data_IF_652802277026
#
_entry.id   IF_652802277026
#
_cell.length_a   1.000
_cell.length_b   1.000
_cell.length_c   1.000
_cell.angle_alpha   90.00
_cell.angle_beta   90.00
_cell.angle_gamma   90.00
#
_symmetry.space_group_name_H-M   'P 1'
#
loop_
_entity.id
_entity.type
_entity.pdbx_description
1 polymer ?
#
# COMPACT_ATOMS: atom_id res chain seq x y z
N UNK A 1 34.67 19.59 -23.08
CA UNK A 1 34.33 18.47 -22.02
C UNK A 1 33.42 18.94 -21.11
N UNK A 2 32.30 18.12 -20.77
CA UNK A 2 30.90 18.64 -20.07
C UNK A 2 30.95 17.91 -19.23
N UNK A 3 31.88 17.91 -18.13
CA UNK A 3 31.24 17.41 -16.97
C UNK A 3 30.56 17.40 -16.44
N UNK A 4 29.14 16.73 -15.96
CA UNK A 4 27.98 17.35 -14.77
C UNK A 4 27.81 15.85 -14.13
N UNK A 5 28.09 16.50 -13.19
CA UNK A 5 28.10 15.57 -11.69
C UNK A 5 26.41 14.77 -11.45
N UNK A 6 26.72 13.56 -11.44
CA UNK A 6 25.28 13.00 -11.27
C UNK A 6 25.80 12.06 -9.54
N UNK A 7 26.81 12.54 -9.14
CA UNK A 7 27.08 12.65 -7.62
C UNK A 7 28.15 13.62 -7.27
N UNK A 8 28.20 14.14 -5.82
CA UNK A 8 29.25 14.80 -5.73
C UNK A 8 30.58 14.22 -5.67
N UNK A 9 31.85 14.82 -6.18
CA UNK A 9 32.97 13.63 -5.76
C UNK A 9 33.01 12.16 -6.68
N UNK A 10 31.99 12.13 -7.74
CA UNK A 10 31.73 10.95 -8.67
C UNK A 10 31.43 11.73 -10.19
N UNK A 11 32.50 12.32 -10.83
CA UNK A 11 32.45 12.73 -12.07
C UNK A 11 32.37 11.79 -12.82
N UNK A 12 30.76 11.58 -13.61
CA UNK A 12 30.88 10.23 -14.63
C UNK A 12 31.20 10.68 -16.13
N UNK A 13 31.99 10.21 -17.10
CA UNK A 13 32.52 10.18 -18.27
C UNK A 13 30.89 9.89 -19.15
N UNK A 14 30.36 10.85 -19.22
CA UNK A 14 29.07 11.19 -20.15
C UNK A 14 29.73 10.86 -21.89
N UNK A 15 29.34 10.49 -22.38
CA UNK A 15 29.66 9.81 -23.85
C UNK A 15 27.74 10.58 -24.65
N UNK A 16 27.79 11.59 -24.26
CA UNK A 16 26.60 12.65 -25.15
C UNK A 16 25.64 12.26 -24.25
N UNK A 17 24.43 13.26 -24.39
CA UNK A 17 23.22 12.66 -24.11
C UNK A 17 21.94 11.85 -25.42
N UNK A 18 21.92 10.46 -25.07
CA UNK A 18 21.32 9.56 -26.01
C UNK A 18 20.18 9.71 -26.81
N UNK A 19 19.71 11.31 -26.06
CA UNK A 19 18.41 11.34 -26.68
C UNK A 19 18.29 12.77 -26.83
N UNK A 20 19.42 13.66 -27.17
CA UNK A 20 19.96 15.28 -27.11
C UNK A 20 19.14 15.57 -25.36
N UNK A 21 18.61 17.02 -25.65
CA UNK A 21 18.08 18.12 -24.42
C UNK A 21 16.74 17.62 -23.97
N UNK A 22 16.59 16.25 -24.42
CA UNK A 22 15.04 15.75 -23.97
C UNK A 22 14.69 14.81 -22.70
N UNK A 23 13.72 15.55 -21.86
CA UNK A 23 13.81 15.13 -20.28
C UNK A 23 13.65 13.46 -20.24
N UNK A 24 14.67 12.99 -19.87
CA UNK A 24 14.06 11.30 -19.34
C UNK A 24 12.87 10.80 -19.00
N UNK A 25 11.80 11.31 -18.46
CA UNK A 25 10.46 11.38 -17.99
C UNK A 25 9.49 11.18 -19.02
N UNK A 26 10.07 12.23 -20.29
CA UNK A 26 9.30 11.94 -21.76
C UNK A 26 9.08 11.27 -22.90
N UNK A 27 10.51 10.77 -22.72
CA UNK A 27 10.65 9.37 -23.69
C UNK A 27 10.05 8.27 -22.96
N UNK A 28 9.65 7.31 -24.06
CA UNK A 28 8.82 6.00 -24.01
C UNK A 28 7.72 6.11 -23.47
N UNK A 29 6.60 6.81 -23.29
CA UNK A 29 5.74 6.51 -22.41
C UNK A 29 5.74 6.93 -20.97
N UNK A 30 7.05 6.80 -20.23
CA UNK A 30 7.37 6.52 -19.14
C UNK A 30 6.66 7.45 -18.33
N UNK A 31 6.31 8.92 -18.31
CA UNK A 31 5.66 9.88 -18.03
C UNK A 31 4.03 9.11 -17.93
N UNK A 32 3.50 8.70 -19.20
CA UNK A 32 1.96 8.37 -19.20
C UNK A 32 1.91 6.84 -18.80
N UNK A 33 2.65 6.20 -18.90
CA UNK A 33 2.41 4.72 -17.52
C UNK A 33 2.78 5.01 -16.15
N UNK A 34 3.63 5.48 -15.90
CA UNK A 34 3.41 5.93 -14.30
C UNK A 34 2.19 6.70 -13.61
N UNK A 35 1.84 7.77 -14.49
CA UNK A 35 0.51 8.81 -14.32
C UNK A 35 -0.68 7.65 -14.31
N UNK A 36 -0.66 6.87 -14.83
CA UNK A 36 -1.94 5.41 -15.56
C UNK A 36 -2.29 5.39 -13.91
N UNK A 37 -0.99 4.90 -13.98
CA UNK A 37 -0.86 3.91 -12.50
C UNK A 37 -1.29 4.69 -11.33
N UNK A 38 -0.74 5.96 -10.86
CA UNK A 38 -1.08 6.69 -10.12
C UNK A 38 -2.64 7.49 -10.07
N UNK A 39 -3.08 7.46 -11.00
CA UNK A 39 -4.01 7.94 -11.33
C UNK A 39 -5.10 7.02 -11.33
N UNK A 40 -4.86 5.77 -11.64
CA UNK A 40 -5.96 4.80 -11.21
C UNK A 40 -6.05 4.87 -10.01
N UNK A 41 -5.06 4.54 -8.70
CA UNK A 41 -5.05 4.43 -7.67
C UNK A 41 -5.59 5.55 -6.59
N UNK A 42 -5.66 6.48 -7.46
CA UNK A 42 -6.12 7.84 -6.57
C UNK A 42 -7.52 8.19 -7.08
N UNK A 43 -8.15 7.64 -8.16
CA UNK A 43 -9.87 7.16 -8.05
C UNK A 43 -10.61 6.35 -7.56
N UNK A 44 -9.43 5.03 -7.35
CA UNK A 44 -9.96 3.67 -6.77
C UNK A 44 -10.26 4.25 -5.65
N UNK A 45 -9.48 4.46 -4.41
CA UNK A 45 -9.33 5.17 -3.05
C UNK A 45 -10.82 5.95 -2.65
N UNK A 46 -10.96 6.54 -3.15
CA UNK A 46 -12.57 7.59 -3.05
C UNK A 46 -13.52 6.72 -2.87
N UNK A 47 -13.14 5.83 -4.25
CA UNK A 47 -14.89 4.92 -4.31
C UNK A 47 -14.93 4.12 -2.96
N UNK A 48 -13.78 3.89 -2.93
CA UNK A 48 -13.72 2.22 -1.92
C UNK A 48 -14.08 3.07 -0.39
N UNK A 49 -13.13 4.19 -0.12
CA UNK A 49 -13.54 4.94 1.16
C UNK A 49 -15.18 5.04 1.31
N UNK A 50 -16.04 5.76 0.04
CA UNK A 50 -17.49 5.99 -0.16
C UNK A 50 -18.22 4.61 0.09
N UNK A 51 -17.64 3.36 -0.25
CA UNK A 51 -19.21 2.27 -0.22
C UNK A 51 -18.21 1.74 1.01
N UNK A 52 -17.04 2.06 1.36
CA UNK A 52 -17.00 1.13 3.29
C UNK A 52 -17.52 2.43 4.20
N UNK A 53 -17.44 3.63 3.84
CA UNK A 53 -18.11 4.25 5.24
C UNK A 53 -19.64 3.80 4.87
N UNK A 54 -20.33 3.78 3.50
CA UNK A 54 -21.96 3.77 3.65
C UNK A 54 -21.84 2.53 4.25
N UNK A 55 -21.35 1.08 4.11
CA UNK A 55 -21.45 0.17 4.76
C UNK A 55 -21.41 0.00 5.86
N UNK A 56 -20.22 0.82 6.57
CA UNK A 56 -20.04 0.94 8.11
C UNK A 56 -20.98 1.71 9.00
N UNK A 57 -21.52 2.78 8.30
CA UNK A 57 -22.54 3.47 8.83
C UNK A 57 -24.09 3.25 8.23
N UNK A 58 -24.59 2.01 7.60
CA UNK A 58 -25.68 1.21 7.76
C UNK A 58 -25.19 -0.25 8.72
N UNK A 59 -24.80 -0.82 9.21
CA UNK A 59 -24.50 -1.76 10.07
C UNK A 59 -24.35 -1.07 11.28
N UNK A 60 -23.98 0.18 11.41
CA UNK A 60 -23.99 0.42 13.27
C UNK A 60 -25.14 1.71 12.90
N UNK A 61 -26.17 1.55 11.80
CA UNK A 61 -27.65 2.01 12.03
C UNK A 61 -27.95 1.99 13.69
N UNK A 62 -27.79 0.81 14.74
CA UNK A 62 -27.98 0.07 16.20
C UNK A 62 -27.94 1.39 16.68
N UNK A 63 -26.61 1.83 16.51
CA UNK A 63 -26.17 2.52 17.46
C UNK A 63 -25.78 4.25 17.73
N UNK A 64 -25.97 4.67 16.53
CA UNK A 64 -25.98 6.43 15.66
C UNK A 64 -27.11 6.36 14.74
N UNK A 65 -27.82 5.59 14.32
CA UNK A 65 -29.22 5.69 13.75
C UNK A 65 -30.56 6.31 14.33
N UNK A 66 -29.92 6.41 15.75
CA UNK A 66 -31.54 6.63 16.54
C UNK A 66 -32.80 5.87 16.43
N UNK A 67 -32.23 4.68 16.24
CA UNK A 67 -33.55 3.61 16.26
C UNK A 67 -34.22 3.88 17.45
N UNK A 68 -36.16 3.76 17.20
CA UNK A 68 -36.72 3.53 18.27
C UNK A 68 -36.86 3.00 19.35
N UNK A 69 -36.55 3.63 20.89
CA UNK A 69 -36.31 2.66 21.89
C UNK A 69 -38.03 2.41 22.44
N UNK A 70 -37.82 0.99 22.53
CA UNK A 70 -39.01 0.54 23.45
C UNK A 70 -38.85 -0.09 24.48
N UNK A 71 -39.87 -0.37 25.94
CA UNK A 71 -39.51 -1.33 26.64
C UNK A 71 -39.85 -2.71 26.30
N UNK A 72 -38.64 -3.49 26.17
CA UNK A 72 -38.88 -4.70 26.17
C UNK A 72 -38.67 -6.02 27.71
N UNK A 73 -39.66 -6.77 28.18
CA UNK A 73 -39.38 -7.76 29.02
C UNK A 73 -38.63 -9.14 28.88
N UNK A 74 -37.86 -9.32 28.97
CA UNK A 74 -37.41 -10.63 29.18
C UNK A 74 -37.43 -11.64 30.02
N UNK A 75 -38.07 -12.56 29.39
CA UNK A 75 -39.13 -13.85 28.79
C UNK A 75 -38.93 -15.18 29.46
N UNK A 76 -37.33 -14.80 28.80
CA UNK A 76 -36.69 -16.44 29.08
C UNK A 76 -34.94 -16.12 28.77
N UNK A 77 -34.07 -16.60 29.64
CA UNK A 77 -32.76 -16.65 28.94
C UNK A 77 -32.02 -18.10 28.97
N UNK A 78 -30.91 -18.44 28.27
CA UNK A 78 -30.76 -19.79 27.66
C UNK A 78 -29.17 -19.45 28.03
N UNK A 79 -28.53 -20.33 28.57
CA UNK A 79 -26.57 -20.45 28.11
C UNK A 79 -26.45 -21.21 26.86
N UNK A 80 -25.59 -20.93 26.38
CA UNK A 80 -24.98 -21.64 25.14
C UNK A 80 -23.83 -21.50 24.85
N UNK A 81 -22.48 -22.61 24.54
CA UNK A 81 -21.34 -22.10 24.31
C UNK A 81 -21.34 -22.28 22.55
N UNK A 82 -20.57 -21.43 22.38
CA UNK A 82 -20.11 -21.24 20.88
C UNK A 82 -19.19 -20.30 20.70
N UNK A 83 -17.97 -20.62 21.07
CA UNK A 83 -16.44 -19.78 21.29
C UNK A 83 -16.62 -19.35 22.17
N UNK A 84 -17.21 -19.74 23.42
CA UNK A 84 -17.34 -18.79 24.77
C UNK A 84 -18.71 -19.24 25.67
N UNK A 85 -19.05 -18.71 26.61
CA UNK A 85 -20.07 -19.40 27.18
C UNK A 85 -21.13 -17.73 26.65
N UNK A 86 -22.12 -17.71 26.41
CA UNK A 86 -23.56 -16.91 25.86
C UNK A 86 -24.54 -17.28 26.00
N UNK A 87 -25.34 -15.83 26.81
CA UNK A 87 -26.60 -16.21 26.93
C UNK A 87 -27.65 -15.57 26.13
N UNK A 88 -28.50 -15.99 25.36
CA UNK A 88 -29.92 -15.79 24.78
C UNK A 88 -30.42 -15.71 25.79
N UNK A 89 -31.27 -14.44 25.35
CA UNK A 89 -32.14 -13.77 25.82
C UNK A 89 -33.51 -13.93 24.91
N UNK A 90 -34.71 -14.17 25.37
CA UNK A 90 -36.23 -14.39 24.80
C UNK A 90 -36.94 -12.81 25.09
N UNK A 91 -37.23 -11.91 24.67
CA UNK A 91 -37.65 -10.63 24.49
C UNK A 91 -38.95 -10.58 24.00
N UNK A 92 -40.00 -10.19 24.97
CA UNK A 92 -41.46 -9.85 24.36
C UNK A 92 -41.21 -7.95 24.64
N UNK A 93 -42.12 -7.81 23.25
CA UNK A 93 -41.79 -6.12 23.41
C UNK A 93 -42.87 -5.57 22.84
N UNK A 94 -43.66 -4.32 22.27
CA UNK A 94 -44.47 -3.68 21.94
C UNK A 94 -43.82 -2.27 21.12
N UNK A 95 -44.25 -2.98 19.72
CA UNK A 95 -43.92 -1.79 18.19
C UNK A 95 -45.55 -1.47 17.70
N UNK A 96 -45.54 -0.07 18.17
CA UNK A 96 -46.93 -0.01 17.54
C UNK A 96 -48.30 -0.70 17.60
N UNK A 97 -48.45 -0.93 19.09
CA UNK A 97 -49.15 -1.69 19.82
C UNK A 97 -49.63 -3.53 19.35
N UNK A 98 -48.69 -3.59 18.74
CA UNK A 98 -48.40 -5.42 18.38
C UNK A 98 -47.20 -5.50 19.10
N UNK A 99 -47.45 -6.63 19.87
CA UNK A 99 -46.96 -7.75 20.71
C UNK A 99 -45.91 -8.61 19.72
N UNK A 100 -44.71 -7.94 19.82
CA UNK A 100 -43.41 -9.02 19.29
C UNK A 100 -42.74 -9.66 20.01
N UNK A 101 -42.28 -10.91 19.60
CA UNK A 101 -41.23 -11.79 20.43
C UNK A 101 -39.79 -11.85 19.41
N UNK A 102 -38.85 -11.70 20.49
CA UNK A 102 -37.56 -12.02 19.79
C UNK A 102 -36.26 -12.33 20.42
N UNK A 103 -35.45 -13.18 19.93
CA UNK A 103 -34.35 -13.52 20.50
C UNK A 103 -33.18 -12.37 20.50
N UNK A 104 -32.23 -12.60 21.60
CA UNK A 104 -31.38 -11.66 21.10
C UNK A 104 -30.31 -12.10 22.11
N UNK A 105 -28.86 -12.34 21.57
CA UNK A 105 -27.80 -12.90 22.22
C UNK A 105 -26.52 -11.85 22.73
N UNK A 106 -26.54 -12.03 23.86
CA UNK A 106 -25.46 -11.65 24.63
C UNK A 106 -24.01 -12.17 24.82
N UNK A 107 -23.05 -10.99 24.89
CA UNK A 107 -22.12 -12.03 24.89
C UNK A 107 -21.68 -12.59 26.21
N UNK A 108 -22.16 -12.06 27.13
CA UNK A 108 -21.90 -12.42 28.90
C UNK A 108 -22.75 -13.83 29.05
N UNK A 109 -22.08 -14.31 29.89
CA UNK A 109 -22.76 -15.32 30.61
C UNK A 109 -23.78 -14.75 31.50
N UNK A 110 -24.94 -16.20 31.44
CA UNK A 110 -26.86 -15.85 31.89
C UNK A 110 -26.72 -14.99 33.40
N UNK A 111 -25.45 -15.46 34.31
CA UNK A 111 -25.47 -14.52 35.61
C UNK A 111 -25.31 -13.20 35.31
N UNK A 112 -24.70 -12.46 34.25
CA UNK A 112 -24.18 -11.74 34.06
C UNK A 112 -25.08 -10.69 32.94
N UNK A 113 -26.17 -11.36 32.49
CA UNK A 113 -27.31 -10.61 31.82
C UNK A 113 -28.41 -10.23 32.25
N UNK A 114 -29.33 -9.15 31.49
CA UNK A 114 -30.60 -9.27 32.27
C UNK A 114 -31.48 -10.59 32.83
N UNK A 115 -31.95 -10.39 34.14
CA UNK A 115 -32.71 -11.24 34.60
C UNK A 115 -34.16 -11.72 33.87
N UNK A 116 -34.88 -12.94 34.08
CA UNK A 116 -35.88 -13.03 33.23
C UNK A 116 -36.72 -12.15 34.54
N UNK A 117 -37.92 -11.77 33.36
CA UNK A 117 -39.05 -10.34 34.35
C UNK A 117 -38.50 -8.90 34.06
N UNK A 118 -37.61 -8.53 34.02
CA UNK A 118 -36.80 -7.09 34.02
C UNK A 118 -37.02 -6.96 33.08
N UNK A 119 -37.11 -5.77 32.94
CA UNK A 119 -37.58 -4.53 31.55
C UNK A 119 -36.07 -4.44 31.50
N UNK A 120 -35.64 -3.99 30.13
CA UNK A 120 -34.95 -3.42 29.50
C UNK A 120 -35.12 -2.74 28.04
N UNK A 121 -34.03 -1.92 28.19
CA UNK A 121 -34.29 -0.83 26.53
C UNK A 121 -34.02 -1.52 25.22
N UNK A 122 -34.96 -1.67 24.52
CA UNK A 122 -34.61 -2.32 23.19
C UNK A 122 -34.62 -1.22 21.83
N UNK A 123 -33.28 -1.17 21.44
CA UNK A 123 -33.67 -0.16 19.68
C UNK A 123 -34.29 -1.39 18.93
N UNK A 124 -35.23 -1.28 18.28
CA UNK A 124 -35.67 -1.92 17.32
C UNK A 124 -35.42 -0.92 16.27
N UNK A 125 -34.63 -1.85 14.89
CA UNK A 125 -34.81 -1.09 13.61
C UNK A 125 -36.41 -0.42 12.82
N UNK A 126 -36.49 0.68 12.68
CA UNK A 126 -37.64 1.01 12.03
C UNK A 126 -38.18 0.44 10.79
N UNK A 127 -37.46 -0.28 9.60
CA UNK A 127 -37.16 -0.73 8.51
C UNK A 127 -37.72 -2.09 8.52
N UNK A 128 -37.09 -2.93 9.35
CA UNK A 128 -37.36 -4.67 9.78
C UNK A 128 -36.91 -5.42 11.14
N UNK A 129 -38.37 -5.17 11.84
CA UNK A 129 -38.42 -5.58 13.25
C UNK A 129 -37.79 -6.47 14.01
N UNK A 130 -37.15 -7.52 12.93
CA UNK A 130 -36.13 -8.59 13.57
C UNK A 130 -34.99 -8.16 13.56
N UNK A 131 -34.67 -6.94 13.41
CA UNK A 131 -33.09 -6.47 13.82
C UNK A 131 -33.13 -5.55 14.93
N UNK A 132 -33.00 -6.25 16.36
CA UNK A 132 -33.01 -5.42 17.81
C UNK A 132 -31.46 -4.93 18.32
N UNK A 133 -31.28 -4.45 18.96
CA UNK A 133 -30.23 -4.21 19.69
C UNK A 133 -30.73 -3.62 21.30
N UNK A 134 -30.47 -4.69 22.12
CA UNK A 134 -30.14 -4.22 23.75
C UNK A 134 -29.67 -3.12 24.50
N UNK A 135 -30.10 -2.27 24.65
CA UNK A 135 -28.61 -1.14 24.96
C UNK A 135 -28.00 -1.43 26.23
N UNK A 136 -26.85 -1.11 26.45
CA UNK A 136 -25.72 -1.09 26.89
C UNK A 136 -25.29 -2.63 27.82
N UNK A 137 -25.72 -3.59 26.63
CA UNK A 137 -25.55 -5.35 26.12
C UNK A 137 -24.96 -5.71 25.15
N UNK A 138 -22.93 -5.70 25.41
CA UNK A 138 -22.73 -6.07 24.20
C UNK A 138 -23.47 -7.46 23.42
N UNK A 139 -23.62 -7.34 22.25
CA UNK A 139 -23.97 -8.54 21.63
C UNK A 139 -23.94 -8.92 20.00
N UNK A 140 -24.67 -9.15 19.16
CA UNK A 140 -24.56 -9.74 17.65
C UNK A 140 -24.05 -8.45 16.57
N UNK A 141 -24.86 -7.39 16.94
CA UNK A 141 -24.49 -6.04 16.15
C UNK A 141 -23.21 -5.30 16.74
N UNK A 142 -22.78 -5.59 17.59
CA UNK A 142 -21.75 -5.01 18.15
C UNK A 142 -20.16 -5.60 17.67
N UNK A 143 -20.57 -7.33 17.77
CA UNK A 143 -19.39 -8.12 16.58
C UNK A 143 -19.88 -7.63 15.39
N UNK A 144 -20.98 -7.77 14.93
CA UNK A 144 -20.83 -7.13 13.21
C UNK A 144 -20.21 -5.63 13.29
N UNK A 145 -20.53 -5.02 14.10
CA UNK A 145 -19.74 -3.60 13.70
C UNK A 145 -18.22 -3.67 13.08
N UNK A 146 -17.79 -4.46 14.71
CA UNK A 146 -16.39 -4.65 14.75
C UNK A 146 -15.67 -5.48 13.12
N UNK A 147 -16.29 -6.65 13.36
CA UNK A 147 -15.66 -7.52 11.90
C UNK A 147 -16.14 -6.54 10.28
N UNK A 148 -16.96 -5.81 10.39
CA UNK A 148 -17.53 -5.22 9.50
C UNK A 148 -15.64 -4.18 9.32
N UNK A 149 -16.01 -3.52 10.00
CA UNK A 149 -14.88 -2.33 10.52
C UNK A 149 -13.48 -3.08 10.24
N UNK A 150 -13.22 -4.11 10.62
CA UNK A 150 -11.98 -4.82 10.38
C UNK A 150 -11.96 -4.97 8.85
N UNK A 151 -12.93 -5.98 7.94
CA UNK A 151 -13.02 -6.55 7.19
C UNK A 151 -12.98 -5.17 5.90
N UNK A 152 -13.71 -4.00 6.49
CA UNK A 152 -13.65 -2.74 4.71
C UNK A 152 -11.99 -2.47 5.40
N UNK A 153 -11.56 -1.98 6.57
CA UNK A 153 -10.27 -1.31 6.72
C UNK A 153 -9.31 -1.79 6.24
N UNK A 154 -9.23 -3.29 6.08
CA UNK A 154 -7.90 -3.92 5.62
C UNK A 154 -7.88 -3.48 4.19
N UNK A 155 -8.63 -3.30 3.10
CA UNK A 155 -8.80 -3.25 1.43
C UNK A 155 -8.59 -1.96 1.22
N UNK A 156 -8.99 -1.03 2.13
CA UNK A 156 -9.01 0.61 1.87
C UNK A 156 -7.67 1.10 2.67
N UNK A 157 -7.27 0.14 3.84
CA UNK A 157 -5.51 0.69 4.25
C UNK A 157 -4.87 0.47 3.02
N UNK A 158 -5.25 -0.93 2.76
CA UNK A 158 -4.14 -1.90 1.56
C UNK A 158 -3.87 -0.32 0.74
N UNK A 159 -5.08 -0.14 0.49
CA UNK A 159 -5.41 0.48 -1.13
C UNK A 159 -5.04 2.18 -0.76
N UNK A 160 -4.99 2.56 0.30
CA UNK A 160 -4.12 3.81 0.78
C UNK A 160 -2.56 3.79 0.87
N UNK A 161 -2.21 2.77 1.00
CA UNK A 161 -0.94 2.85 1.08
C UNK A 161 -0.32 2.28 0.14
N UNK A 162 -1.08 1.27 -1.05
CA UNK A 162 -0.69 0.80 -2.39
C UNK A 162 -0.86 2.59 -2.85
N UNK A 163 -1.38 3.90 -2.76
CA UNK A 163 -1.37 4.80 -3.75
C UNK A 163 -0.71 5.60 -3.12
N UNK A 164 -0.23 5.84 -1.89
CA UNK A 164 0.46 6.18 -0.96
C UNK A 164 2.42 6.22 -1.54
N UNK A 165 2.30 4.76 -2.11
CA UNK A 165 3.96 4.24 -2.48
C UNK A 165 3.95 4.73 -4.24
N UNK A 166 2.87 4.52 -4.38
CA UNK A 166 2.70 4.54 -5.97
C UNK A 166 3.13 6.58 -6.26
N UNK A 167 1.99 7.52 -5.38
CA UNK A 167 2.12 8.85 -5.38
C UNK A 167 3.84 8.78 -5.21
N UNK A 168 4.07 8.22 -4.32
CA UNK A 168 5.50 8.35 -3.71
C UNK A 168 6.54 8.46 -4.84
N UNK A 169 6.51 7.18 -5.64
CA UNK A 169 7.33 6.48 -6.62
C UNK A 169 7.29 7.21 -7.68
N UNK A 170 6.04 7.49 -7.97
CA UNK A 170 6.02 8.62 -9.29
C UNK A 170 6.64 10.19 -8.97
N UNK A 171 6.82 10.53 -7.71
CA UNK A 171 7.11 12.03 -7.00
C UNK A 171 9.15 11.79 -7.45
N UNK A 172 9.57 10.58 -6.89
CA UNK A 172 11.02 10.24 -7.09
C UNK A 172 11.10 10.15 -8.41
N UNK A 173 10.55 9.23 -9.39
CA UNK A 173 10.75 9.14 -10.86
C UNK A 173 10.58 10.42 -11.35
N UNK A 174 9.65 11.08 -11.06
CA UNK A 174 9.27 12.77 -12.11
C UNK A 174 10.66 13.55 -11.59
N UNK A 175 11.59 13.57 -10.46
CA UNK A 175 12.11 14.20 -9.85
C UNK A 175 13.73 13.78 -10.30
N UNK A 176 13.95 12.51 -10.63
CA UNK A 176 15.03 12.00 -11.34
C UNK A 176 15.29 12.20 -12.69
N UNK A 177 14.10 11.79 -13.34
CA UNK A 177 13.84 12.06 -14.46
C UNK A 177 13.53 13.31 -15.50
N UNK A 178 13.80 14.37 -14.69
CA UNK A 178 13.62 16.08 -14.98
C UNK A 178 14.99 16.13 -15.55
N UNK A 179 16.05 15.79 -15.88
CA UNK A 179 16.79 15.86 -16.71
C UNK A 179 17.21 15.26 -17.56
N UNK A 180 18.23 15.24 -18.68
CA UNK A 180 18.06 14.24 -19.95
C UNK A 180 19.10 13.35 -19.78
N UNK A 181 18.55 11.84 -20.10
CA UNK A 181 19.25 10.90 -20.45
C UNK A 181 21.02 11.51 -20.24
N UNK A 182 21.92 10.65 -19.91
CA UNK A 182 23.34 10.06 -20.33
C UNK A 182 23.91 9.13 -20.23
N UNK A 183 24.66 8.86 -21.44
CA UNK A 183 25.28 7.60 -21.58
C UNK A 183 26.72 7.53 -20.76
N UNK A 184 26.67 6.25 -20.07
CA UNK A 184 28.13 5.76 -18.96
C UNK A 184 28.15 5.07 -19.48
N UNK A 185 29.61 4.96 -19.75
CA UNK A 185 30.14 3.61 -20.41
C UNK A 185 31.66 3.59 -19.48
N UNK A 186 31.41 2.11 -19.03
CA UNK A 186 32.39 1.49 -18.23
C UNK A 186 32.94 0.07 -18.51
N UNK A 187 34.35 -0.07 -18.14
CA UNK A 187 34.78 -1.58 -18.12
C UNK A 187 34.06 -2.41 -16.81
N UNK A 188 33.21 -3.28 -16.73
CA UNK A 188 32.34 -4.30 -15.98
C UNK A 188 33.47 -4.78 -14.95
N UNK A 189 33.89 -4.54 -13.97
CA UNK A 189 34.67 -4.85 -12.44
C UNK A 189 34.31 -6.08 -12.11
N UNK A 190 32.73 -6.02 -11.81
CA UNK A 190 32.20 -7.19 -11.02
C UNK A 190 30.80 -6.95 -11.67
N UNK A 191 29.87 -8.29 -11.03
CA UNK A 191 28.27 -8.10 -11.09
C UNK A 191 27.78 -9.07 -10.21
N UNK A 192 27.16 -8.52 -9.40
CA UNK A 192 26.49 -9.24 -8.05
C UNK A 192 24.69 -9.29 -8.15
N UNK A 193 24.13 -10.06 -8.82
CA UNK A 193 22.67 -10.47 -8.47
C UNK A 193 22.29 -10.23 -7.04
N UNK A 194 21.07 -9.46 -6.88
CA UNK A 194 20.76 -9.29 -5.63
C UNK A 194 18.79 -9.51 -5.53
N UNK A 195 18.65 -9.47 -4.42
CA UNK A 195 17.14 -9.79 -4.23
C UNK A 195 16.34 -9.11 -4.58
N UNK A 196 17.13 -7.98 -4.73
CA UNK A 196 15.91 -6.62 -5.29
C UNK A 196 16.34 -5.71 -6.62
N UNK A 197 17.55 -6.66 -7.20
CA UNK A 197 18.44 -6.41 -8.69
C UNK A 197 19.45 -7.01 -9.14
N UNK A 198 20.67 -5.68 -9.45
CA UNK A 198 21.84 -5.89 -9.89
C UNK A 198 22.44 -4.64 -9.27
N UNK A 199 23.80 -5.26 -8.87
CA UNK A 199 24.96 -4.37 -8.47
C UNK A 199 26.17 -4.30 -9.35
N UNK A 200 26.44 -3.50 -10.42
CA UNK A 200 28.01 -3.35 -10.88
C UNK A 200 28.59 -2.78 -10.61
N UNK A 201 29.96 -2.89 -10.48
CA UNK A 201 31.06 -2.32 -10.37
C UNK A 201 31.32 -1.64 -11.63
N UNK A 202 31.87 -0.79 -12.05
CA UNK A 202 32.36 -0.52 -13.38
C UNK A 202 33.76 0.33 -13.26
N UNK A 203 34.75 0.11 -13.80
CA UNK A 203 35.72 1.27 -14.28
C UNK A 203 35.71 2.09 -15.18
N UNK A 204 35.09 3.21 -15.17
CA UNK A 204 35.05 4.63 -15.95
C UNK A 204 35.48 4.83 -17.36
N UNK A 205 35.31 4.98 -18.22
CA UNK A 205 36.24 5.12 -19.21
C UNK A 205 37.00 6.51 -19.41
N UNK A 206 37.15 7.17 -18.37
CA UNK A 206 38.30 8.18 -18.00
C UNK A 206 39.16 8.66 -17.11
N UNK A 207 39.99 8.80 -17.69
CA UNK A 207 41.42 9.28 -16.65
C UNK A 207 40.77 10.00 -15.50
N UNK A 208 41.36 9.67 -14.12
CA UNK A 208 41.26 10.09 -13.10
C UNK A 208 39.77 9.98 -11.92
N UNK A 209 38.93 9.54 -12.93
CA UNK A 209 37.82 8.91 -12.37
C UNK A 209 37.73 7.95 -11.09
N UNK A 210 36.84 8.23 -9.83
CA UNK A 210 37.07 6.93 -9.34
C UNK A 210 35.90 5.66 -9.96
N UNK A 211 36.69 4.26 -9.54
CA UNK A 211 35.81 3.32 -9.89
C UNK A 211 34.20 3.74 -9.37
N UNK A 212 32.86 2.93 -9.68
CA UNK A 212 31.43 3.33 -9.28
C UNK A 212 30.96 2.27 -9.04
N UNK A 213 30.05 1.97 -8.21
CA UNK A 213 29.33 0.96 -7.79
C UNK A 213 27.44 1.25 -8.34
N UNK A 214 27.21 0.87 -9.33
CA UNK A 214 25.86 1.33 -9.59
C UNK A 214 24.90 -0.20 -9.41
N UNK A 215 23.36 0.19 -8.64
CA UNK A 215 23.02 -0.70 -7.79
C UNK A 215 21.07 -0.44 -8.70
N UNK A 216 20.83 -1.28 -9.08
CA UNK A 216 19.25 -0.83 -9.79
C UNK A 216 18.60 -1.99 -9.92
N UNK A 217 17.24 -2.23 -9.87
CA UNK A 217 16.22 -3.07 -9.86
C UNK A 217 16.06 -3.61 -11.56
N UNK A 218 16.41 -5.12 -11.73
CA UNK A 218 15.36 -5.65 -13.08
C UNK A 218 14.21 -5.67 -13.51
N UNK A 219 13.17 -5.29 -13.28
CA UNK A 219 11.89 -5.33 -12.80
C UNK A 219 11.45 -4.95 -13.97
N UNK A 220 10.88 -6.00 -14.98
CA UNK A 220 10.52 -5.54 -16.64
C UNK A 220 11.39 -5.62 -17.12
N UNK A 221 12.39 -6.37 -16.70
CA UNK A 221 13.74 -5.84 -17.90
C UNK A 221 14.31 -7.95 -17.86
N UNK A 222 13.41 -8.49 -18.61
CA UNK A 222 13.16 -9.70 -18.77
C UNK A 222 14.42 -10.59 -19.72
N UNK A 223 15.36 -11.28 -19.07
CA UNK A 223 16.48 -11.84 -20.14
C UNK A 223 17.75 -11.02 -19.85
N UNK A 224 17.69 -9.99 -19.21
CA UNK A 224 18.97 -8.67 -19.18
C UNK A 224 20.07 -10.48 -18.51
N UNK A 225 21.38 -10.51 -19.86
CA UNK A 225 22.21 -10.99 -19.72
C UNK A 225 23.24 -10.32 -18.59
N UNK A 226 23.62 -10.59 -17.45
CA UNK A 226 24.65 -10.13 -16.67
C UNK A 226 26.17 -9.92 -17.26
N UNK A 227 25.93 -8.91 -17.09
CA UNK A 227 27.41 -8.15 -18.46
C UNK A 227 28.94 -8.93 -17.23
N UNK A 228 29.38 -9.63 -18.28
CA UNK A 228 31.07 -10.47 -17.24
C UNK A 228 31.72 -9.57 -17.34
N UNK A 229 32.78 -9.86 -16.10
CA UNK A 229 33.77 -8.88 -15.99
C UNK A 229 34.72 -8.87 -16.74
N UNK A 230 35.47 -7.50 -17.14
CA UNK A 230 36.43 -7.36 -17.88
C UNK A 230 35.63 -6.79 -19.62
N UNK A 231 34.19 -7.02 -19.11
CA UNK A 231 33.47 -6.12 -20.72
C UNK A 231 33.18 -4.71 -20.44
N UNK A 232 33.23 -4.20 -21.90
CA UNK A 232 32.53 -2.88 -21.46
C UNK A 232 31.05 -2.80 -21.68
N UNK A 233 30.28 -1.99 -20.49
CA UNK A 233 29.13 -2.23 -20.41
C UNK A 233 28.54 -0.50 -20.51
N UNK A 234 27.59 -0.03 -20.96
CA UNK A 234 27.10 1.22 -21.35
C UNK A 234 25.65 0.87 -20.61
N UNK A 235 25.09 1.95 -19.87
CA UNK A 235 24.23 2.76 -18.76
C UNK A 235 23.72 4.00 -19.48
N UNK A 236 22.12 3.99 -19.38
CA UNK A 236 21.79 5.16 -20.14
C UNK A 236 21.22 5.63 -18.38
N UNK A 237 21.73 6.83 -17.98
CA UNK A 237 21.09 7.38 -16.15
C UNK A 237 20.69 8.77 -16.56
N UNK A 238 20.25 9.25 -15.31
CA UNK A 238 19.53 10.30 -15.01
C UNK A 238 18.98 10.82 -13.78
N UNK A 239 19.55 11.38 -13.43
CA UNK A 239 19.91 11.42 -11.83
C UNK A 239 19.97 13.07 -11.10
N UNK A 240 19.76 12.93 -9.61
CA UNK A 240 19.57 14.51 -9.50
C UNK A 240 20.51 14.79 -8.49
N UNK A 241 22.07 14.10 -9.25
CA UNK A 241 23.39 14.62 -8.39
C UNK A 241 23.48 14.24 -7.13
N UNK A 242 23.00 13.45 -6.41
CA UNK A 242 22.87 12.72 -5.18
C UNK A 242 23.27 11.47 -4.76
N UNK A 243 23.49 10.69 -5.72
CA UNK A 243 23.44 9.41 -5.85
C UNK A 243 22.61 8.19 -6.54
N UNK A 244 21.25 9.19 -6.22
CA UNK A 244 19.93 8.32 -6.62
C UNK A 244 19.64 9.08 -8.57
N UNK A 245 19.67 7.72 -8.76
CA UNK A 245 19.39 7.82 -10.75
C UNK A 245 18.27 6.72 -11.21
N UNK A 246 17.61 7.23 -12.21
CA UNK A 246 16.92 6.29 -12.94
C UNK A 246 18.12 5.82 -14.23
N UNK A 247 18.01 4.19 -14.15
CA UNK A 247 18.76 3.35 -15.17
C UNK A 247 18.01 2.64 -16.06
N UNK A 248 18.26 3.33 -17.30
CA UNK A 248 17.79 2.44 -18.27
C UNK A 248 18.91 1.57 -19.11
N UNK A 249 18.55 0.76 -19.65
CA UNK A 249 19.36 -0.10 -20.30
C UNK A 249 19.27 -0.07 -22.00
N UNK A 250 20.25 0.33 -22.42
CA UNK A 250 19.99 0.16 -23.96
C UNK A 250 19.92 -1.17 -24.59
N UNK A 251 18.72 -1.14 -25.69
CA UNK A 251 18.31 -2.19 -25.88
C UNK A 251 16.92 -3.13 -25.13
N UNK A 252 16.71 -2.39 -24.26
CA UNK A 252 15.50 -3.09 -23.23
C UNK A 252 14.54 -1.94 -22.99
N UNK A 253 13.29 -2.46 -22.79
CA UNK A 253 12.26 -1.34 -22.28
C UNK A 253 11.74 -1.61 -21.04
N UNK A 254 12.33 -0.47 -20.48
CA UNK A 254 12.08 -0.54 -18.77
C UNK A 254 13.68 0.27 -18.36
N UNK A 255 13.27 0.95 -17.41
CA UNK A 255 13.79 2.00 -16.48
C UNK A 255 13.37 1.89 -14.75
N UNK A 256 14.63 2.10 -14.08
CA UNK A 256 14.76 1.11 -13.03
C UNK A 256 15.09 2.54 -11.98
N UNK A 257 14.49 2.57 -10.80
CA UNK A 257 15.06 3.05 -9.87
C UNK A 257 16.29 2.52 -9.41
N UNK A 258 17.65 3.32 -9.48
CA UNK A 258 18.61 2.53 -8.47
C UNK A 258 19.28 3.96 -8.00
N UNK A 259 20.55 3.77 -7.34
CA UNK A 259 21.80 4.30 -7.02
C UNK A 259 23.24 3.88 -7.43
N UNK A 260 24.10 5.09 -7.41
CA UNK A 260 25.07 5.57 -7.81
C UNK A 260 26.54 6.15 -7.23
N UNK A 261 27.11 5.29 -6.68
CA UNK A 261 28.63 5.53 -5.73
C UNK A 261 29.87 5.88 -6.05
N UNK A 262 30.88 6.58 -5.68
CA UNK A 262 32.36 5.80 -5.52
C UNK A 262 32.88 4.73 -4.71
N UNK A 263 33.27 4.00 -5.78
CA UNK A 263 33.90 2.77 -5.16
C UNK A 263 35.12 3.02 -4.14
N UNK A 264 35.08 2.58 -2.91
CA UNK A 264 36.12 2.90 -2.04
C UNK A 264 37.55 2.44 -2.26
N UNK A 265 38.34 2.54 -2.84
CA UNK A 265 39.66 2.06 -3.02
C UNK A 265 40.31 0.93 -2.43
N UNK A 266 39.33 0.68 -1.01
CA UNK A 266 40.18 0.06 -0.31
C UNK A 266 39.12 -1.76 -0.13
N UNK A 267 38.10 -1.31 -1.39
CA UNK A 267 37.26 -2.81 -1.71
C UNK A 267 37.32 -3.70 -2.46
N UNK A 268 38.70 -3.07 -3.43
CA UNK A 268 39.09 -3.78 -4.81
C UNK A 268 40.21 -4.88 -4.20
N UNK A 269 40.47 -4.82 -2.93
CA UNK A 269 41.62 -5.34 -2.26
C UNK A 269 41.32 -7.34 -1.31
N UNK A 270 40.36 -7.58 -1.50
CA UNK A 270 39.59 -7.91 -0.29
C UNK A 270 39.28 -9.12 -1.71
N UNK A 271 39.28 -9.56 -2.75
CA UNK A 271 39.17 -10.65 -3.80
C UNK A 271 40.37 -11.28 -4.43
#
# INVERSE_FOLDING_TARGET
>A
MSTSLLVPGAELPISGKPFGDIPALDIDYLRRRIRRKALNATLVLPVLFALAFAIFWHVGQPFWGNWPQVDATVTSHYEYVTKGVRCSLGLDYLVDGQRLHGDFSVTLPCDGAPAVGSVVKLGVSPEDHGWVAVAGYPGLPTFQLLLTGMGLGFPVSGCALFTFFAIRRLRRVVRLGAGPWQAVTGTVLASLPSSNGLWLALTLAVSGSPDVEVGFGLKGIEFFPLPAAGSTFTLHLAGDGKGRVLVGIPGHWGESVGTIRALPAHKLAAE
#
